data_IF_936121812624
#
_entry.id   IF_936121812624
#
_cell.length_a   1.000
_cell.length_b   1.000
_cell.length_c   1.000
_cell.angle_alpha   90.00
_cell.angle_beta   90.00
_cell.angle_gamma   90.00
#
_symmetry.space_group_name_H-M   'P 1'
#
loop_
_entity.id
_entity.type
_entity.pdbx_description
1 polymer ?
#
# COMPACT_ATOMS: atom_id res chain seq x y z
N UNK A 1 -50.11 19.21 -18.79
CA UNK A 1 -49.55 19.22 -17.83
C UNK A 1 -49.00 17.98 -17.11
N UNK A 2 -49.50 16.67 -17.42
CA UNK A 2 -48.65 16.06 -16.55
C UNK A 2 -47.71 15.23 -16.96
N UNK A 3 -46.69 15.05 -18.17
CA UNK A 3 -45.34 15.17 -18.48
C UNK A 3 -44.25 15.64 -17.91
N UNK A 4 -44.32 17.17 -17.54
CA UNK A 4 -43.39 18.23 -16.92
C UNK A 4 -43.59 17.55 -15.51
N UNK A 5 -44.80 17.56 -14.92
CA UNK A 5 -44.34 16.97 -13.75
C UNK A 5 -43.44 15.38 -13.13
N UNK A 6 -43.79 14.88 -14.44
CA UNK A 6 -43.15 13.47 -14.25
C UNK A 6 -41.61 13.67 -14.34
N UNK A 7 -41.28 14.62 -15.51
CA UNK A 7 -39.68 14.59 -15.96
C UNK A 7 -39.03 15.42 -14.61
N UNK A 8 -39.70 16.38 -13.62
CA UNK A 8 -39.60 16.99 -12.66
C UNK A 8 -39.21 15.85 -11.48
N UNK A 9 -40.19 15.31 -11.37
CA UNK A 9 -39.60 13.86 -10.06
C UNK A 9 -39.15 13.08 -10.75
N UNK A 10 -38.69 12.63 -11.75
CA UNK A 10 -37.71 12.14 -12.06
C UNK A 10 -36.16 12.53 -11.79
N UNK A 11 -35.74 13.73 -12.01
CA UNK A 11 -34.98 14.66 -11.94
C UNK A 11 -34.58 14.47 -10.71
N UNK A 12 -35.63 14.83 -9.80
CA UNK A 12 -35.72 14.91 -8.23
C UNK A 12 -35.08 13.84 -7.48
N UNK A 13 -35.77 12.31 -8.30
CA UNK A 13 -35.01 11.52 -7.50
C UNK A 13 -33.97 11.22 -8.16
N UNK A 14 -33.26 11.35 -9.11
CA UNK A 14 -31.69 11.21 -9.35
C UNK A 14 -30.83 12.20 -9.03
N UNK A 15 -30.91 13.30 -8.67
CA UNK A 15 -30.96 13.99 -7.55
C UNK A 15 -30.30 13.92 -6.24
N UNK A 16 -31.20 13.50 -5.78
CA UNK A 16 -31.19 12.64 -4.37
C UNK A 16 -30.40 11.30 -4.36
N UNK A 17 -30.65 10.70 -5.62
CA UNK A 17 -29.99 9.23 -5.52
C UNK A 17 -28.21 10.13 -5.72
N UNK A 18 -28.32 10.72 -6.46
CA UNK A 18 -26.74 11.27 -6.74
C UNK A 18 -26.15 11.91 -5.32
N UNK A 19 -27.21 12.75 -4.83
CA UNK A 19 -26.61 13.37 -3.01
C UNK A 19 -25.98 12.25 -1.65
N UNK A 20 -27.07 11.58 -1.88
CA UNK A 20 -27.16 10.13 -1.33
C UNK A 20 -25.93 9.67 -1.79
N UNK A 21 -25.53 9.17 -2.35
CA UNK A 21 -24.16 8.33 -3.12
C UNK A 21 -23.41 9.30 -3.52
N UNK A 22 -22.75 10.33 -3.37
CA UNK A 22 -21.78 11.33 -2.87
C UNK A 22 -21.80 11.26 -1.22
N UNK A 23 -22.80 11.55 -0.61
CA UNK A 23 -23.11 11.41 1.21
C UNK A 23 -21.94 9.88 1.46
N UNK A 24 -22.50 8.70 1.16
CA UNK A 24 -22.00 7.81 1.56
C UNK A 24 -20.76 7.42 1.14
N UNK A 25 -20.23 8.29 -0.12
CA UNK A 25 -18.94 7.85 -0.81
C UNK A 25 -18.01 8.35 0.07
N UNK A 26 -18.50 10.34 0.39
CA UNK A 26 -17.32 11.15 1.45
C UNK A 26 -17.13 10.70 2.43
N UNK A 27 -17.98 9.93 3.60
CA UNK A 27 -18.18 9.13 4.94
C UNK A 27 -17.10 7.70 4.46
N UNK A 28 -17.44 6.79 3.25
CA UNK A 28 -16.67 5.73 3.36
C UNK A 28 -14.70 6.29 3.19
N UNK A 29 -14.78 7.34 2.22
CA UNK A 29 -13.50 7.72 1.73
C UNK A 29 -12.86 8.27 3.41
N UNK A 30 -13.82 9.41 4.05
CA UNK A 30 -13.07 9.74 5.26
C UNK A 30 -12.96 8.67 6.45
N UNK A 31 -13.86 7.55 6.55
CA UNK A 31 -13.68 6.17 7.22
C UNK A 31 -12.22 5.14 6.93
N UNK A 32 -12.14 5.50 5.76
CA UNK A 32 -10.98 4.79 4.88
C UNK A 32 -9.16 5.89 5.46
N UNK A 33 -9.75 7.06 5.49
CA UNK A 33 -8.85 7.77 6.03
C UNK A 33 -8.27 8.03 6.87
N UNK A 34 -9.31 8.04 7.74
CA UNK A 34 -9.07 8.12 9.56
C UNK A 34 -8.51 6.61 9.89
N UNK A 35 -9.12 5.56 9.35
CA UNK A 35 -8.40 4.33 10.06
C UNK A 35 -6.97 4.02 9.66
N UNK A 36 -6.60 4.66 8.83
CA UNK A 36 -5.47 4.87 8.36
C UNK A 36 -4.52 5.72 8.58
N UNK A 37 -5.41 7.42 8.74
CA UNK A 37 -4.21 8.24 9.13
C UNK A 37 -4.12 8.70 10.62
N UNK A 38 -5.30 8.39 11.46
CA UNK A 38 -5.17 8.17 13.01
C UNK A 38 -3.93 7.51 13.13
N UNK A 39 -3.73 6.40 13.05
CA UNK A 39 -2.86 5.29 13.82
C UNK A 39 -1.39 6.04 13.42
N UNK A 40 -1.13 6.34 12.18
CA UNK A 40 0.02 6.88 11.91
C UNK A 40 0.52 8.24 11.97
N UNK A 41 -0.37 9.06 12.56
CA UNK A 41 -0.29 10.75 13.14
C UNK A 41 -0.31 10.45 14.45
N UNK A 42 -1.10 9.43 15.36
CA UNK A 42 -0.40 8.82 16.26
C UNK A 42 1.20 8.74 16.64
N UNK A 43 1.51 7.83 15.61
CA UNK A 43 2.74 7.23 15.75
C UNK A 43 3.55 8.58 14.86
N UNK A 44 3.29 9.65 14.40
CA UNK A 44 4.22 10.48 14.24
C UNK A 44 4.35 11.58 15.12
N UNK A 45 3.39 11.88 15.98
CA UNK A 45 3.17 12.53 17.22
C UNK A 45 4.14 11.88 18.52
N UNK A 46 4.20 10.12 18.47
CA UNK A 46 4.76 9.81 19.65
C UNK A 46 6.37 9.83 19.12
N UNK A 47 6.57 9.76 18.06
CA UNK A 47 8.33 9.59 17.30
C UNK A 47 8.60 10.84 17.59
N UNK A 48 7.52 12.33 17.42
CA UNK A 48 8.11 13.32 17.40
C UNK A 48 8.44 13.84 18.59
N UNK A 49 7.22 13.93 19.52
CA UNK A 49 7.32 13.74 21.00
C UNK A 49 8.13 13.10 21.83
N UNK A 50 9.05 12.30 21.07
CA UNK A 50 10.32 11.44 21.54
C UNK A 50 9.91 10.94 23.48
N UNK A 51 8.67 10.20 22.68
CA UNK A 51 7.99 9.72 23.78
C UNK A 51 8.79 8.19 24.35
N UNK A 52 9.44 8.43 26.17
CA UNK A 52 10.31 7.38 26.14
C UNK A 52 9.82 6.05 26.09
N UNK A 53 8.88 5.66 26.20
CA UNK A 53 8.37 4.22 25.81
C UNK A 53 8.51 3.31 24.53
N UNK A 54 8.29 4.21 23.21
CA UNK A 54 8.50 4.16 22.12
C UNK A 54 9.83 4.36 21.60
N UNK A 55 10.84 5.39 22.03
CA UNK A 55 12.15 5.19 22.26
C UNK A 55 13.03 4.43 22.97
N UNK A 56 13.30 3.23 23.83
CA UNK A 56 13.10 2.62 24.25
C UNK A 56 13.19 1.16 23.64
N UNK A 57 11.69 1.33 23.11
CA UNK A 57 11.21 -0.02 22.47
C UNK A 57 12.62 0.23 21.18
N UNK A 58 12.47 1.38 20.33
CA UNK A 58 13.05 1.26 19.04
C UNK A 58 14.74 0.94 19.69
N UNK A 59 15.43 2.03 20.44
CA UNK A 59 16.65 1.45 20.94
C UNK A 59 16.53 -0.13 21.24
N UNK A 60 15.95 -0.66 21.89
CA UNK A 60 15.90 -1.59 22.39
C UNK A 60 16.04 -2.90 20.88
N UNK A 61 15.20 -2.68 20.41
CA UNK A 61 14.72 -3.65 19.61
C UNK A 61 16.07 -3.72 18.24
N UNK A 62 16.44 -2.23 17.70
CA UNK A 62 17.53 -2.06 16.93
C UNK A 62 19.01 -2.89 17.91
N UNK A 63 18.76 -2.63 19.02
CA UNK A 63 20.12 -3.19 20.03
C UNK A 63 20.33 -4.52 20.05
N UNK A 64 19.23 -5.47 20.22
CA UNK A 64 19.40 -7.17 20.65
C UNK A 64 19.24 -7.44 18.98
N UNK A 65 18.40 -6.90 18.64
CA UNK A 65 18.93 -7.50 16.73
C UNK A 65 20.19 -7.65 15.79
N UNK A 66 20.75 -6.07 16.25
CA UNK A 66 22.08 -5.61 15.60
C UNK A 66 23.40 -6.52 16.33
N UNK A 67 23.01 -6.66 18.08
CA UNK A 67 24.35 -7.65 18.28
C UNK A 67 24.07 -9.18 18.04
N UNK A 68 22.75 -10.08 17.77
CA UNK A 68 22.66 -10.69 16.94
C UNK A 68 23.28 -11.49 15.87
N UNK A 69 22.96 -9.93 15.16
CA UNK A 69 23.38 -10.02 13.45
C UNK A 69 25.22 -9.86 13.33
N UNK A 70 25.61 -9.42 14.66
CA UNK A 70 27.26 -9.52 14.80
C UNK A 70 27.39 -10.96 15.07
N UNK A 71 26.93 -11.53 16.05
CA UNK A 71 27.22 -12.99 16.37
C UNK A 71 27.19 -13.87 15.21
N UNK A 72 26.39 -13.79 14.55
CA UNK A 72 25.83 -14.71 13.16
C UNK A 72 25.92 -14.51 12.05
N UNK A 73 27.40 -14.30 11.08
CA UNK A 73 27.35 -13.46 9.93
C UNK A 73 26.53 -14.14 8.78
N UNK A 74 26.61 -15.55 9.01
CA UNK A 74 25.67 -16.49 7.78
C UNK A 74 24.61 -16.00 7.77
N UNK A 75 23.39 -15.19 9.29
CA UNK A 75 22.07 -14.98 9.25
C UNK A 75 22.17 -13.64 8.31
N UNK A 76 23.13 -12.98 8.95
CA UNK A 76 23.48 -11.42 7.98
C UNK A 76 23.23 -11.13 6.94
N UNK A 77 24.27 -12.43 6.45
CA UNK A 77 24.38 -12.26 4.75
C UNK A 77 23.33 -12.70 4.31
N UNK A 78 22.74 -13.46 4.79
CA UNK A 78 20.96 -13.56 4.41
C UNK A 78 20.01 -12.76 4.59
N UNK A 79 19.74 -11.93 5.47
CA UNK A 79 19.38 -10.86 5.76
C UNK A 79 19.82 -9.88 4.91
N UNK A 80 21.02 -9.45 4.56
CA UNK A 80 21.37 -8.35 3.27
C UNK A 80 21.01 -8.71 1.77
N UNK A 81 20.76 -9.87 1.86
CA UNK A 81 20.74 -10.61 0.08
C UNK A 81 19.12 -10.27 -0.15
N UNK A 82 18.10 -10.70 0.98
CA UNK A 82 16.85 -10.65 0.90
C UNK A 82 16.56 -9.29 0.70
N UNK A 83 17.28 -8.21 1.24
CA UNK A 83 17.18 -7.42 1.26
C UNK A 83 17.08 -6.48 0.01
N UNK A 84 18.38 -6.53 -0.35
CA UNK A 84 19.09 -5.91 -1.56
C UNK A 84 18.92 -6.56 -3.18
N UNK A 85 18.14 -7.78 -3.13
CA UNK A 85 18.09 -8.44 -3.97
C UNK A 85 16.43 -8.63 -4.23
N UNK A 86 16.12 -9.36 -3.39
CA UNK A 86 14.20 -9.66 -3.39
C UNK A 86 13.33 -8.42 -2.94
N UNK A 87 13.87 -8.01 -1.82
CA UNK A 87 12.80 -6.54 -1.48
C UNK A 87 13.47 -5.49 -1.52
N UNK A 88 14.26 -5.25 -2.39
CA UNK A 88 14.98 -4.27 -2.70
C UNK A 88 13.96 -2.96 -3.41
N UNK A 89 13.43 -1.33 -3.11
CA UNK A 89 12.05 -1.28 -3.47
C UNK A 89 12.65 -0.78 -4.90
N UNK A 90 13.07 -0.87 -5.40
CA UNK A 90 14.21 -0.75 -6.85
C UNK A 90 13.40 -1.86 -7.72
N UNK A 91 13.58 -3.14 -7.30
CA UNK A 91 13.10 -4.42 -8.00
C UNK A 91 11.77 -4.73 -7.46
N UNK A 92 11.63 -4.33 -6.42
CA UNK A 92 9.49 -4.25 -6.25
C UNK A 92 9.06 -3.14 -7.40
N UNK A 93 9.25 -2.25 -7.36
CA UNK A 93 8.90 -1.45 -7.93
C UNK A 93 9.20 -1.49 -9.55
N UNK A 94 9.87 -1.88 -10.09
CA UNK A 94 9.82 -2.79 -11.36
C UNK A 94 9.06 -3.82 -11.90
N UNK A 95 8.90 -5.00 -10.74
CA UNK A 95 8.08 -5.89 -11.05
C UNK A 95 6.31 -5.06 -11.01
N UNK A 96 6.32 -4.37 -10.08
CA UNK A 96 4.78 -3.22 -10.35
C UNK A 96 4.80 -2.93 -12.02
N UNK A 97 5.95 -1.90 -12.13
CA UNK A 97 5.85 -1.29 -13.63
C UNK A 97 5.68 -2.43 -14.65
N UNK A 98 6.55 -3.43 -14.64
CA UNK A 98 6.10 -4.45 -15.72
C UNK A 98 4.73 -4.91 -15.67
N UNK A 99 4.05 -5.49 -14.26
CA UNK A 99 2.36 -4.89 -13.94
C UNK A 99 1.34 -4.64 -14.87
N UNK A 100 1.80 -3.05 -14.46
CA UNK A 100 1.42 -2.25 -15.09
C UNK A 100 1.47 -2.38 -16.57
N UNK A 101 2.67 -2.30 -17.07
CA UNK A 101 2.60 -2.36 -18.58
C UNK A 101 1.94 -3.94 -19.53
N UNK A 102 1.73 -4.82 -18.40
CA UNK A 102 1.46 -6.08 -19.26
C UNK A 102 -0.29 -5.78 -18.60
N UNK A 103 -0.73 -5.12 -17.88
CA UNK A 103 -2.25 -4.68 -17.70
C UNK A 103 -2.21 -3.63 -18.57
N UNK A 104 -1.63 -2.87 -19.20
CA UNK A 104 -1.67 -1.96 -20.43
C UNK A 104 -1.93 -2.86 -21.66
N UNK A 105 -1.01 -3.96 -22.26
CA UNK A 105 -0.86 -5.12 -23.10
C UNK A 105 -2.35 -5.78 -23.13
N UNK A 106 -3.19 -5.81 -22.14
CA UNK A 106 -4.18 -6.65 -21.74
C UNK A 106 -5.39 -5.73 -21.79
N UNK A 107 -5.63 -4.66 -22.20
CA UNK A 107 -6.33 -3.52 -22.16
C UNK A 107 -7.42 -3.22 -21.07
N UNK A 108 -6.48 -3.32 -19.81
CA UNK A 108 -7.21 -2.93 -18.74
C UNK A 108 -6.49 -1.92 -18.25
N UNK A 109 -7.09 -1.06 -18.92
CA UNK A 109 -6.35 0.53 -19.02
C UNK A 109 -6.81 1.31 -17.54
N UNK A 110 -7.58 0.63 -16.91
CA UNK A 110 -8.43 1.78 -15.24
C UNK A 110 -7.79 0.66 -14.46
N UNK A 111 -7.45 -0.66 -14.51
CA UNK A 111 -6.67 -1.26 -13.32
C UNK A 111 -4.72 -0.68 -14.03
N UNK A 112 -4.53 -1.11 -14.69
CA UNK A 112 -2.99 -0.47 -14.92
C UNK A 112 -3.10 1.57 -14.22
N UNK A 113 -3.78 2.43 -14.59
CA UNK A 113 -3.76 3.48 -13.87
C UNK A 113 -3.84 3.50 -12.17
N UNK A 114 -5.04 2.64 -12.13
CA UNK A 114 -4.90 2.15 -10.48
C UNK A 114 -3.19 2.14 -10.01
N UNK A 115 -2.99 1.07 -10.43
CA UNK A 115 -1.21 0.13 -10.31
C UNK A 115 -0.08 1.37 -9.90
N UNK A 116 -0.24 2.17 -11.19
CA UNK A 116 0.51 3.35 -11.26
C UNK A 116 0.39 4.56 -10.48
N UNK A 117 -0.56 4.57 -10.32
CA UNK A 117 -1.38 5.95 -9.03
C UNK A 117 -1.00 5.17 -7.90
N UNK A 118 -1.31 4.49 -7.67
CA UNK A 118 -0.71 3.98 -6.54
C UNK A 118 0.48 3.66 -6.00
N UNK A 119 1.76 3.24 -6.87
CA UNK A 119 2.89 3.10 -7.04
C UNK A 119 3.36 4.34 -6.55
N UNK A 120 2.88 5.22 -7.59
CA UNK A 120 3.73 7.35 -7.65
C UNK A 120 3.33 7.30 -5.81
N UNK A 121 1.98 7.29 -5.98
CA UNK A 121 1.37 8.32 -4.89
C UNK A 121 2.29 7.70 -3.69
N UNK A 122 2.71 6.31 -3.39
CA UNK A 122 2.92 5.88 -2.53
C UNK A 122 4.77 6.48 -2.09
N UNK A 123 5.56 6.29 -3.44
CA UNK A 123 6.64 7.05 -3.52
C UNK A 123 6.91 8.27 -3.09
N UNK A 124 5.89 8.80 -3.27
CA UNK A 124 5.86 10.95 -3.91
C UNK A 124 5.16 11.22 -2.14
N UNK A 125 4.81 10.52 -1.74
CA UNK A 125 3.94 10.63 -0.22
C UNK A 125 5.12 9.95 1.20
N UNK A 126 6.18 8.97 0.86
CA UNK A 126 6.68 8.59 1.46
C UNK A 126 8.31 9.30 1.09
N UNK A 127 9.02 9.76 0.11
CA UNK A 127 9.30 10.53 0.01
C UNK A 127 9.36 12.27 1.06
N UNK A 128 7.81 12.73 0.81
CA UNK A 128 7.52 14.20 1.67
C UNK A 128 7.40 13.98 2.74
N UNK A 129 6.89 12.50 3.56
CA UNK A 129 6.78 12.52 5.02
C UNK A 129 8.59 12.33 5.37
N UNK A 130 8.93 12.06 4.37
CA UNK A 130 11.03 11.46 4.73
C UNK A 130 11.51 13.10 4.91
N UNK A 131 11.32 14.37 3.87
CA UNK A 131 11.64 15.45 4.20
C UNK A 131 11.34 16.23 4.91
N UNK A 132 10.34 15.78 5.72
CA UNK A 132 9.53 16.75 6.46
C UNK A 132 9.93 16.50 8.03
N UNK A 133 9.89 14.85 8.30
CA UNK A 133 10.37 14.46 9.65
C UNK A 133 11.83 14.73 9.86
N UNK A 134 12.52 14.26 9.04
CA UNK A 134 14.17 14.76 8.59
C UNK A 134 15.12 13.52 10.46
N UNK A 135 14.47 12.50 10.56
CA UNK A 135 14.60 11.37 11.34
C UNK A 135 16.18 11.16 11.31
N UNK A 136 16.81 10.93 12.39
CA UNK A 136 17.82 10.48 12.66
C UNK A 136 17.90 8.88 12.41
N UNK A 137 18.78 8.16 11.60
CA UNK A 137 19.09 6.97 11.66
C UNK A 137 19.15 6.07 12.86
N UNK A 138 19.42 4.77 13.35
CA UNK A 138 19.86 4.44 14.34
C UNK A 138 21.71 4.63 14.16
N UNK A 139 22.25 5.06 15.22
CA UNK A 139 23.88 5.08 15.13
C UNK A 139 24.10 4.17 16.12
N UNK A 140 24.57 2.79 15.67
CA UNK A 140 25.11 1.64 15.94
C UNK A 140 26.80 1.74 16.08
N UNK A 141 27.41 1.18 16.87
CA UNK A 141 29.01 0.78 16.70
C UNK A 141 28.49 -0.86 15.89
N UNK A 142 29.89 -0.38 14.83
CA UNK A 142 30.34 -1.80 13.82
C UNK A 142 28.81 -1.60 13.03
N UNK A 143 28.20 -0.53 12.39
CA UNK A 143 26.91 -1.05 11.03
C UNK A 143 27.55 -1.85 10.25
N UNK A 144 26.66 -3.39 10.27
CA UNK A 144 25.93 -4.26 9.27
C UNK A 144 25.97 -4.29 7.93
N UNK A 145 25.03 -2.95 7.86
CA UNK A 145 24.65 -2.00 6.54
C UNK A 145 24.41 -0.65 7.11
N UNK A 146 24.39 0.33 5.75
CA UNK A 146 24.33 1.76 5.90
C UNK A 146 23.05 1.76 4.53
N UNK A 147 22.79 3.14 4.79
CA UNK A 147 21.53 3.40 4.23
C UNK A 147 21.72 5.33 4.05
N UNK A 148 21.46 5.83 2.99
CA UNK A 148 21.50 7.22 3.05
C UNK A 148 20.12 8.35 3.12
N UNK A 149 20.08 9.12 3.81
CA UNK A 149 19.25 10.08 4.20
C UNK A 149 18.12 9.57 5.34
N UNK A 150 17.44 10.00 5.45
CA UNK A 150 16.62 10.38 6.74
C UNK A 150 16.14 8.54 6.93
N UNK A 151 15.45 8.35 8.01
CA UNK A 151 15.15 7.19 8.74
C UNK A 151 13.22 6.98 8.58
N UNK A 152 13.16 7.82 8.85
CA UNK A 152 11.22 7.61 9.31
C UNK A 152 10.53 8.21 7.63
N UNK A 153 9.80 7.71 7.54
CA UNK A 153 9.11 6.35 7.30
C UNK A 153 10.32 5.26 6.45
N UNK A 154 10.25 4.18 6.95
CA UNK A 154 10.82 3.07 6.32
C UNK A 154 10.18 3.01 4.92
N UNK A 155 11.33 3.80 3.64
CA UNK A 155 10.80 3.35 2.06
C UNK A 155 10.80 2.06 1.80
N UNK A 156 11.40 0.89 2.60
CA UNK A 156 11.38 -0.42 1.98
C UNK A 156 9.85 -1.05 2.51
N UNK A 157 9.63 -0.73 3.85
CA UNK A 157 8.44 -1.16 4.24
C UNK A 157 7.61 -0.88 3.55
N UNK A 158 7.46 0.69 3.47
CA UNK A 158 5.92 1.58 2.44
C UNK A 158 6.17 0.80 1.38
N UNK A 159 7.34 0.42 0.24
CA UNK A 159 7.16 0.27 -0.78
C UNK A 159 6.72 -1.48 -0.94
N UNK A 160 7.59 -2.11 -0.39
CA UNK A 160 6.56 -3.38 0.32
C UNK A 160 5.12 -3.28 0.46
N UNK A 161 4.82 -2.64 1.50
CA UNK A 161 3.21 -2.67 1.37
C UNK A 161 2.79 -2.29 0.06
N UNK A 162 3.19 -1.63 -0.72
CA UNK A 162 1.98 -0.91 -1.62
C UNK A 162 2.53 -2.19 -2.86
N UNK A 163 3.42 -2.37 -3.18
CA UNK A 163 3.71 -3.50 -4.02
C UNK A 163 3.19 -5.01 -3.99
N UNK A 164 3.67 -5.31 -3.15
CA UNK A 164 2.31 -6.50 -2.50
C UNK A 164 1.45 -6.33 -2.51
N UNK A 165 0.73 -5.34 -1.61
CA UNK A 165 -0.84 -4.95 -2.34
C UNK A 165 -1.54 -4.91 -3.95
N UNK A 166 -0.42 -4.21 -4.31
CA UNK A 166 -1.08 -4.15 -5.44
C UNK A 166 -0.86 -5.48 -6.93
N UNK A 167 0.26 -6.18 -6.75
CA UNK A 167 0.38 -7.48 -7.02
C UNK A 167 -1.08 -8.48 -6.69
N UNK A 168 -0.59 -8.59 -4.90
CA UNK A 168 -2.15 -8.91 -4.87
C UNK A 168 -3.53 -9.04 -5.33
N UNK A 169 -3.75 -7.36 -5.43
CA UNK A 169 -5.13 -6.94 -5.53
C UNK A 169 -5.33 -7.61 -7.05
N UNK A 170 -4.14 -7.06 -8.18
CA UNK A 170 -4.42 -7.30 -9.61
C UNK A 170 -4.59 -8.64 -9.48
N UNK A 171 -3.42 -9.71 -9.16
CA UNK A 171 -3.38 -11.11 -9.77
C UNK A 171 -4.84 -11.98 -8.68
N UNK A 172 -4.76 -11.91 -7.75
CA UNK A 172 -5.39 -12.65 -6.99
C UNK A 172 -7.06 -13.02 -7.77
N UNK A 173 -7.70 -12.49 -8.94
CA UNK A 173 -8.71 -12.85 -9.60
C UNK A 173 -8.11 -14.09 -10.45
N UNK A 174 -6.83 -14.14 -10.93
CA UNK A 174 -6.94 -15.18 -11.91
C UNK A 174 -5.75 -16.37 -11.34
N UNK A 175 -6.01 -16.26 -9.89
CA UNK A 175 -5.14 -17.73 -8.66
C UNK A 175 -6.75 -18.10 -8.15
N UNK A 176 -6.56 -19.44 -8.42
CA UNK A 176 -7.26 -20.52 -7.65
C UNK A 176 -7.67 -20.25 -6.48
N UNK A 177 -9.21 -20.68 -6.03
CA UNK A 177 -9.79 -20.13 -4.76
C UNK A 177 -8.91 -20.94 -3.70
N UNK A 178 -8.26 -22.25 -4.30
CA UNK A 178 -7.61 -22.97 -2.97
C UNK A 178 -5.75 -22.22 -2.80
N UNK A 179 -5.47 -21.29 -3.53
CA UNK A 179 -4.22 -21.13 -3.55
C UNK A 179 -4.49 -19.48 -2.76
N UNK A 180 -5.47 -18.67 -3.15
CA UNK A 180 -5.63 -17.57 -2.65
C UNK A 180 -5.16 -17.22 -1.02
N UNK A 181 -5.21 -18.33 -0.28
CA UNK A 181 -4.99 -17.90 1.19
C UNK A 181 -3.48 -17.86 1.01
N UNK A 182 -2.51 -18.67 0.40
CA UNK A 182 -0.95 -18.73 0.33
C UNK A 182 -0.26 -17.57 -0.71
N UNK A 183 -1.01 -16.97 -1.16
CA UNK A 183 -0.89 -15.48 -2.15
C UNK A 183 -0.76 -14.59 -0.56
N UNK A 184 -2.18 -14.16 0.32
CA UNK A 184 -2.07 -13.42 1.26
C UNK A 184 -1.07 -13.72 2.60
N UNK A 185 -0.66 -15.15 2.75
CA UNK A 185 0.29 -15.21 3.58
C UNK A 185 2.05 -14.96 2.79
N UNK A 186 2.20 -15.03 2.03
CA UNK A 186 3.76 -14.95 0.91
C UNK A 186 3.36 -13.02 1.36
N UNK A 187 2.21 -12.48 0.94
CA UNK A 187 2.89 -10.88 0.90
C UNK A 187 2.93 -10.83 2.30
N UNK A 188 1.61 -11.21 3.12
CA UNK A 188 2.19 -10.72 4.30
C UNK A 188 3.37 -11.03 5.07
N UNK A 189 4.18 -11.90 4.91
CA UNK A 189 5.35 -12.65 4.98
C UNK A 189 6.01 -11.74 4.08
N UNK A 190 6.15 -11.33 3.60
CA UNK A 190 6.90 -10.71 2.39
C UNK A 190 7.15 -9.40 2.92
N UNK A 191 6.20 -8.52 3.52
CA UNK A 191 6.01 -7.68 4.42
C UNK A 191 6.56 -7.33 5.36
N UNK A 192 5.96 -8.49 6.39
CA UNK A 192 6.83 -8.47 7.73
C UNK A 192 8.30 -8.56 7.68
N UNK A 193 8.71 -9.31 6.63
CA UNK A 193 10.34 -10.04 6.60
C UNK A 193 11.20 -8.67 6.51
N UNK A 194 10.37 -8.11 4.83
CA UNK A 194 11.05 -6.54 4.49
C UNK A 194 11.21 -5.31 5.90
N UNK A 195 10.00 -5.60 7.07
CA UNK A 195 10.20 -4.61 8.13
C UNK A 195 11.03 -5.18 9.05
N UNK A 196 11.43 -6.62 9.29
CA UNK A 196 12.44 -7.03 10.40
C UNK A 196 13.35 -7.24 9.57
N UNK A 197 13.90 -7.55 8.10
CA UNK A 197 15.40 -7.08 7.94
C UNK A 197 16.02 -5.57 7.89
N UNK A 198 14.97 -4.33 7.92
CA UNK A 198 15.62 -3.00 8.30
C UNK A 198 15.86 -2.64 9.38
N UNK A 199 15.23 -3.47 10.48
CA UNK A 199 15.63 -3.08 11.83
C UNK A 199 16.37 -4.34 12.93
N UNK A 200 16.79 -5.42 11.46
CA UNK A 200 18.06 -6.11 12.12
C UNK A 200 18.95 -5.89 11.44
N UNK A 201 19.25 -4.73 10.07
CA UNK A 201 20.49 -4.77 10.01
C UNK A 201 20.83 -3.48 10.64
N UNK A 202 20.35 -2.70 11.63
CA UNK A 202 20.61 -1.52 12.13
C UNK A 202 19.87 -0.32 11.45
N UNK A 203 19.63 -0.36 10.35
CA UNK A 203 19.26 0.65 9.26
C UNK A 203 17.54 1.90 9.31
N UNK A 204 17.17 0.93 10.06
CA UNK A 204 15.83 1.86 10.59
C UNK A 204 15.19 1.38 11.77
N UNK A 205 14.42 2.10 12.58
CA UNK A 205 13.89 1.92 14.36
C UNK A 205 12.57 1.02 13.59
N UNK A 206 11.99 0.64 14.96
CA UNK A 206 11.06 -0.25 14.57
C UNK A 206 9.88 0.70 14.26
N UNK A 207 9.40 1.50 14.99
CA UNK A 207 8.57 3.05 14.29
C UNK A 207 8.64 3.01 13.05
N UNK A 208 9.92 3.17 12.47
CA UNK A 208 10.31 3.83 10.67
C UNK A 208 9.31 2.57 10.33
N UNK A 209 9.44 1.53 10.62
CA UNK A 209 8.96 0.23 9.94
C UNK A 209 7.54 0.18 9.38
N UNK A 210 7.05 0.25 10.90
CA UNK A 210 5.50 0.62 11.47
C UNK A 210 4.43 1.65 10.86
N UNK A 211 5.42 2.91 10.63
CA UNK A 211 4.93 4.00 9.86
C UNK A 211 4.67 4.07 8.27
N UNK A 212 6.04 3.26 7.64
CA UNK A 212 6.13 2.79 6.36
C UNK A 212 4.62 1.74 5.97
N UNK A 213 4.24 1.06 6.95
CA UNK A 213 3.34 0.46 6.70
C UNK A 213 1.80 0.82 6.60
N UNK A 214 1.90 1.59 7.93
CA UNK A 214 0.39 2.31 8.01
C UNK A 214 0.71 3.44 7.15
N UNK A 215 1.24 4.40 6.55
CA UNK A 215 1.39 5.04 5.33
C UNK A 215 1.28 4.28 3.80
N UNK A 216 1.88 2.91 4.00
CA UNK A 216 1.67 2.00 2.96
C UNK A 216 0.33 2.01 2.63
N UNK A 217 -0.10 0.98 3.28
CA UNK A 217 -1.28 1.08 3.63
C UNK A 217 -2.45 2.21 3.38
N UNK A 218 -2.58 3.03 3.89
CA UNK A 218 -3.19 4.27 3.67
C UNK A 218 -3.59 4.78 2.17
N UNK A 219 -2.12 4.55 1.68
CA UNK A 219 -2.39 4.86 0.40
C UNK A 219 -3.28 3.89 -0.30
N UNK A 220 -2.73 2.79 -0.37
CA UNK A 220 -3.80 1.27 -1.42
C UNK A 220 -5.03 1.92 -0.73
N UNK A 221 -5.33 1.86 0.44
CA UNK A 221 -6.54 1.87 1.02
C UNK A 221 -7.52 2.85 0.09
N UNK A 222 -6.41 4.00 0.26
CA UNK A 222 -7.74 5.28 -0.64
C UNK A 222 -7.81 4.86 -1.55
N UNK A 223 -6.77 5.01 -2.75
CA UNK A 223 -6.86 4.33 -4.12
C UNK A 223 -7.48 3.44 -4.55
N UNK A 224 -7.80 2.30 -3.84
CA UNK A 224 -8.51 1.26 -3.98
C UNK A 224 -10.34 1.44 -3.53
N UNK A 225 -10.30 2.42 -2.81
CA UNK A 225 -11.54 2.83 -2.41
C UNK A 225 -12.34 3.49 -3.45
N UNK A 226 -11.19 4.66 -4.16
CA UNK A 226 -11.59 5.12 -4.98
C UNK A 226 -11.83 4.97 -6.29
N UNK A 227 -10.93 3.62 -6.60
CA UNK A 227 -11.34 2.61 -7.95
C UNK A 227 -12.80 1.96 -7.77
N UNK A 228 -12.78 1.28 -6.44
CA UNK A 228 -14.48 0.65 -6.41
C UNK A 228 -15.21 1.87 -6.20
N UNK A 229 -15.11 2.70 -5.66
CA UNK A 229 -15.87 4.14 -6.34
C UNK A 229 -16.35 4.15 -7.92
N UNK A 230 -15.47 4.55 -8.27
CA UNK A 230 -15.54 4.65 -9.67
C UNK A 230 -16.35 4.19 -10.56
N UNK A 231 -15.72 1.89 -10.25
CA UNK A 231 -16.26 0.99 -10.73
C UNK A 231 -17.99 1.14 -10.38
N UNK A 232 -18.34 1.67 -8.86
CA UNK A 232 -19.45 1.75 -8.93
C UNK A 232 -20.21 2.42 -9.95
N UNK A 233 -20.21 3.93 -10.02
CA UNK A 233 -20.47 4.88 -11.24
C UNK A 233 -20.33 4.41 -12.40
N UNK A 234 -19.54 3.08 -13.37
CA UNK A 234 -19.43 2.77 -14.32
C UNK A 234 -20.47 1.86 -14.55
N UNK A 235 -21.70 1.61 -13.55
CA UNK A 235 -22.55 0.60 -12.66
C UNK A 235 -22.48 -0.86 -12.59
N UNK A 236 -20.79 -1.20 -12.56
CA UNK A 236 -20.13 -2.27 -11.94
C UNK A 236 -20.65 -2.97 -10.55
N UNK A 237 -20.78 -4.00 -9.88
CA UNK A 237 -21.10 -4.22 -8.77
C UNK A 237 -19.56 -4.15 -8.41
N UNK A 238 -19.80 -4.51 -6.70
CA UNK A 238 -18.78 -3.97 -6.13
C UNK A 238 -17.85 -5.38 -6.14
N UNK A 239 -16.69 -5.24 -6.07
CA UNK A 239 -15.72 -6.69 -5.86
C UNK A 239 -15.49 -7.06 -4.46
N UNK A 240 -15.62 -8.23 -4.18
CA UNK A 240 -15.14 -8.47 -2.67
C UNK A 240 -13.77 -8.65 -2.97
N UNK A 241 -12.73 -8.00 -1.83
CA UNK A 241 -11.50 -8.04 -1.67
C UNK A 241 -10.65 -9.75 -1.73
N UNK A 242 -11.51 -10.21 -1.33
CA UNK A 242 -11.12 -11.84 -2.04
C UNK A 242 -10.93 -11.93 -3.11
N UNK A 243 -12.10 -10.95 -4.33
CA UNK A 243 -12.00 -11.21 -6.00
C UNK A 243 -10.95 -10.49 -6.24
N UNK A 244 -10.25 -9.47 -5.33
CA UNK A 244 -9.50 -8.72 -5.77
C UNK A 244 -10.13 -7.62 -6.73
N UNK A 245 -9.64 -6.54 -7.30
CA UNK A 245 -10.21 -5.09 -7.31
C UNK A 245 -10.88 -4.64 -8.58
N UNK A 246 -10.51 -6.59 -9.57
CA UNK A 246 -11.26 -6.37 -10.72
C UNK A 246 -11.83 -7.90 -11.91
N UNK A 247 -12.55 -8.55 -10.64
CA UNK A 247 -12.81 -9.87 -11.12
C UNK A 247 -12.96 -10.75 -12.87
N UNK A 248 -12.95 -9.37 -13.54
CA UNK A 248 -13.82 -9.55 -15.17
C UNK A 248 -12.04 -9.49 -15.83
N UNK A 249 -10.82 -9.77 -15.22
CA UNK A 249 -9.28 -9.61 -15.87
C UNK A 249 -9.39 -11.26 -16.42
N UNK A 250 -10.17 -12.28 -15.62
CA UNK A 250 -10.22 -13.55 -16.55
C UNK A 250 -10.60 -13.84 -17.80
N UNK A 251 -11.63 -12.84 -18.10
CA UNK A 251 -11.66 -13.02 -19.50
C UNK A 251 -10.72 -12.43 -20.67
N UNK A 252 -10.93 -12.51 -21.57
CA UNK A 252 -10.10 -12.40 -23.02
C UNK A 252 -10.17 -11.05 -23.60
N UNK A 253 -11.09 -10.01 -23.09
CA UNK A 253 -11.28 -8.61 -23.37
C UNK A 253 -11.50 -7.99 -22.09
N UNK A 254 -11.23 -7.47 -20.92
CA UNK A 254 -11.13 -7.15 -19.75
C UNK A 254 -12.38 -6.20 -19.77
N UNK A 255 -12.20 -5.14 -20.84
CA UNK A 255 -13.21 -3.72 -21.12
C UNK A 255 -13.40 -4.19 -22.36
N UNK A 256 -14.44 -3.98 -22.52
CA UNK A 256 -15.60 -3.95 -23.76
C UNK A 256 -14.92 -2.96 -24.60
N UNK A 257 -15.13 -3.63 -26.19
CA UNK A 257 -14.46 -2.53 -27.06
C UNK A 257 -15.34 -1.14 -27.04
N UNK A 258 -15.03 0.04 -27.26
CA UNK A 258 -15.61 0.95 -27.62
C UNK A 258 -16.38 0.88 -28.71
N UNK A 259 -17.63 0.87 -28.57
CA UNK A 259 -18.60 0.67 -29.97
C UNK A 259 -19.78 -0.46 -29.85
N UNK A 260 -19.32 -0.98 -29.01
CA UNK A 260 -20.77 -2.46 -28.61
C UNK A 260 -21.97 -2.22 -27.36
N UNK A 261 -22.53 -1.46 -27.49
CA UNK A 261 -23.44 -0.98 -26.86
C UNK A 261 -24.87 -1.56 -26.76
#
# INVERSE_FOLDING_TARGET
MPVRVAVRTLRERRRREADRRFGARLLGATAVAAVAAVPFGLLLVLVEGRWQPLRRLDSGAAHSLHTTALDHPAWTSTLRFLSDWVWDPTTLRSAVAVLTVWLLYRRAWRLAAWSAVTAVAGAVIGLLVKTIVERARPSLEDPVAQAPGFSFPSGHAMTATTSFAIGLLVLLPMVPRAWRVVCWWVAGLSVIGVGFTRVALGVHWFSDVVGGWLLGLAVVALTAWAFEAWRADAGRGHADVSGGLEPELTQKHPEPEPGRR
#
